data_IF_150789831738
#
_entry.id   IF_150789831738
#
_cell.length_a   1.000
_cell.length_b   1.000
_cell.length_c   1.000
_cell.angle_alpha   90.00
_cell.angle_beta   90.00
_cell.angle_gamma   90.00
#
_symmetry.space_group_name_H-M   'P 1'
#
loop_
_entity.id
_entity.type
_entity.pdbx_description
1 polymer ?
#
# COMPACT_ATOMS: atom_id res chain seq x y z
N UNK A 1 2.17 0.54 -8.94
CA UNK A 1 3.35 -0.59 -8.98
C UNK A 1 4.65 0.38 -8.32
N UNK A 2 4.71 1.54 -9.21
CA UNK A 2 5.93 2.47 -8.43
C UNK A 2 6.20 2.38 -7.09
N UNK A 3 4.55 3.12 -6.63
CA UNK A 3 5.09 3.46 -4.72
C UNK A 3 5.19 2.11 -3.74
N UNK A 4 5.17 0.83 -4.23
CA UNK A 4 5.37 -0.80 -3.78
C UNK A 4 6.36 -0.65 -3.89
N UNK A 5 6.77 -0.60 -5.10
CA UNK A 5 8.19 -1.50 -5.72
C UNK A 5 9.46 -0.67 -5.08
N UNK A 6 9.15 0.52 -5.98
CA UNK A 6 10.19 1.48 -5.82
C UNK A 6 10.36 2.28 -4.65
N UNK A 7 9.38 2.40 -3.99
CA UNK A 7 9.14 3.53 -2.61
C UNK A 7 9.04 3.03 -1.01
N UNK A 8 8.46 1.68 -1.38
CA UNK A 8 8.32 0.57 -0.52
C UNK A 8 9.29 -0.33 -0.08
N UNK A 9 10.05 -0.78 -1.46
CA UNK A 9 11.03 -1.64 -1.75
C UNK A 9 10.47 -3.03 -2.03
N UNK A 10 9.59 -3.42 -2.04
CA UNK A 10 8.54 -4.68 -2.17
C UNK A 10 9.09 -5.06 -3.84
N UNK A 11 9.22 -6.43 -3.64
CA UNK A 11 9.72 -7.20 -5.04
C UNK A 11 8.06 -7.75 -5.62
N UNK A 12 8.26 -7.51 -7.04
CA UNK A 12 7.29 -8.52 -7.50
C UNK A 12 7.26 -10.00 -7.98
N UNK A 13 6.75 -10.84 -7.10
CA UNK A 13 6.78 -12.04 -7.20
C UNK A 13 5.66 -12.56 -8.21
N UNK A 14 4.88 -12.15 -8.63
CA UNK A 14 4.08 -12.39 -9.60
C UNK A 14 3.26 -11.47 -10.57
N UNK A 15 3.54 -11.54 -12.05
CA UNK A 15 2.90 -9.99 -12.85
C UNK A 15 1.54 -10.66 -13.68
N UNK A 16 0.33 -11.17 -13.88
CA UNK A 16 -0.34 -12.22 -14.19
C UNK A 16 -1.44 -11.09 -15.35
N UNK A 17 -1.43 -11.13 -16.54
CA UNK A 17 -2.31 -10.24 -17.53
C UNK A 17 -3.47 -11.33 -17.94
N UNK A 18 -4.64 -10.49 -17.61
CA UNK A 18 -5.82 -12.16 -18.14
C UNK A 18 -7.07 -10.86 -18.67
N UNK A 19 -7.27 -11.32 -19.88
CA UNK A 19 -8.27 -10.25 -20.77
C UNK A 19 -7.42 -8.87 -20.09
N UNK A 20 -8.41 -7.94 -19.81
CA UNK A 20 -8.48 -6.81 -19.97
C UNK A 20 -7.76 -6.47 -18.58
N UNK A 21 -7.43 -7.22 -17.41
CA UNK A 21 -6.94 -7.07 -16.32
C UNK A 21 -6.12 -7.62 -15.96
N UNK A 22 -4.99 -6.86 -14.86
CA UNK A 22 -3.85 -7.63 -14.28
C UNK A 22 -3.45 -7.66 -12.85
N UNK A 23 -2.92 -8.65 -12.18
CA UNK A 23 -2.79 -8.89 -10.88
C UNK A 23 -1.09 -8.79 -10.85
N UNK A 24 -0.76 -8.07 -9.84
CA UNK A 24 0.55 -7.71 -9.57
C UNK A 24 0.34 -7.77 -8.15
N UNK A 25 1.90 -9.15 -7.81
CA UNK A 25 1.74 -9.93 -6.53
C UNK A 25 3.46 -8.97 -6.12
N UNK A 26 3.05 -8.79 -4.94
CA UNK A 26 4.33 -8.07 -4.53
C UNK A 26 4.65 -8.83 -3.06
N UNK A 27 5.79 -9.07 -2.87
CA UNK A 27 6.48 -9.54 -1.27
C UNK A 27 7.34 -8.79 -0.93
N UNK A 28 7.71 -9.33 0.22
CA UNK A 28 9.36 -8.93 0.90
C UNK A 28 10.01 -10.25 1.76
N UNK A 29 11.07 -10.56 1.50
CA UNK A 29 12.33 -11.67 1.89
C UNK A 29 12.04 -11.44 3.36
N UNK A 30 11.78 -9.97 3.96
CA UNK A 30 11.73 -10.09 5.38
C UNK A 30 10.59 -10.76 5.89
N UNK A 31 9.35 -10.89 5.16
CA UNK A 31 7.90 -11.79 5.55
C UNK A 31 7.70 -12.18 4.49
N UNK A 32 7.90 -13.56 4.07
CA UNK A 32 7.97 -14.46 2.95
C UNK A 32 6.46 -15.03 2.89
N UNK A 33 5.57 -14.84 3.98
CA UNK A 33 4.77 -15.48 3.69
C UNK A 33 3.29 -14.32 3.69
N UNK A 34 3.82 -12.98 3.62
CA UNK A 34 3.00 -12.00 3.41
C UNK A 34 2.95 -11.24 1.97
N UNK A 35 1.88 -11.01 1.46
CA UNK A 35 1.66 -10.74 -0.02
C UNK A 35 0.74 -9.51 0.04
N UNK A 36 0.97 -8.64 -1.24
CA UNK A 36 0.12 -8.00 -1.62
C UNK A 36 0.01 -7.71 -3.24
N UNK A 37 -1.44 -7.81 -3.45
CA UNK A 37 -1.92 -7.97 -4.77
C UNK A 37 -2.12 -6.61 -4.91
N UNK A 38 -1.53 -6.24 -6.40
CA UNK A 38 -2.12 -4.81 -7.54
C UNK A 38 -3.38 -5.23 -8.45
N UNK A 39 -4.39 -4.65 -7.97
CA UNK A 39 -5.75 -4.96 -8.90
C UNK A 39 -6.17 -3.69 -9.10
N UNK A 40 -7.11 -3.55 -10.34
CA UNK A 40 -8.29 -2.50 -10.77
C UNK A 40 -9.31 -3.24 -9.59
N UNK A 41 -10.42 -2.16 -9.62
CA UNK A 41 -11.42 -2.60 -8.59
C UNK A 41 -12.65 -3.54 -9.19
N UNK A 42 -12.75 -3.85 -11.04
CA UNK A 42 -13.28 -4.75 -11.87
C UNK A 42 -12.92 -5.48 -11.81
N UNK A 43 -11.89 -6.36 -11.18
CA UNK A 43 -11.02 -7.51 -11.57
C UNK A 43 -11.53 -8.42 -11.12
N UNK A 44 -12.36 -9.54 -11.59
CA UNK A 44 -12.44 -10.67 -11.27
C UNK A 44 -13.78 -10.45 -10.37
N UNK A 45 -14.84 -9.40 -10.73
CA UNK A 45 -15.50 -8.84 -9.93
C UNK A 45 -16.70 -8.19 -11.36
N UNK A 46 -18.50 -8.29 -10.56
CA UNK A 46 -19.39 -7.67 -11.53
C UNK A 46 -19.14 -6.09 -11.85
N UNK A 47 -19.56 -5.57 -12.55
CA UNK A 47 -19.65 -4.13 -13.25
C UNK A 47 -20.34 -3.62 -11.65
N UNK A 48 -21.17 -4.07 -11.50
CA UNK A 48 -22.01 -3.15 -9.95
C UNK A 48 -21.00 -3.19 -9.10
N UNK A 49 -19.96 -4.53 -8.62
CA UNK A 49 -19.49 -4.42 -7.68
C UNK A 49 -17.78 -3.58 -7.81
N UNK A 50 -17.68 -3.62 -8.79
CA UNK A 50 -16.36 -2.89 -9.09
C UNK A 50 -16.88 -1.69 -9.34
N UNK A 51 -17.79 -0.95 -9.88
CA UNK A 51 -18.26 0.69 -9.72
C UNK A 51 -18.23 0.80 -8.23
N UNK A 52 -18.83 0.00 -7.19
CA UNK A 52 -19.10 0.23 -6.15
C UNK A 52 -17.88 0.18 -5.45
N UNK A 53 -16.71 -0.62 -5.52
CA UNK A 53 -15.43 -0.32 -4.80
C UNK A 53 -14.57 0.91 -5.31
N UNK A 54 -14.79 0.93 -6.41
CA UNK A 54 -14.11 2.13 -7.20
C UNK A 54 -14.61 3.33 -6.65
N UNK A 55 -15.99 3.32 -5.84
CA UNK A 55 -16.32 4.88 -5.12
C UNK A 55 -16.19 4.60 -3.90
N UNK A 56 -15.60 3.56 -3.04
CA UNK A 56 -15.37 3.72 -1.84
C UNK A 56 -13.83 4.03 -2.12
N UNK A 57 -13.18 3.76 -2.76
CA UNK A 57 -11.79 3.86 -3.31
C UNK A 57 -11.46 5.17 -3.47
N UNK A 58 -11.96 5.51 -3.74
CA UNK A 58 -12.33 7.37 -4.11
C UNK A 58 -12.44 8.44 -3.38
N UNK A 59 -13.05 7.76 -2.50
CA UNK A 59 -13.67 8.16 -1.17
C UNK A 59 -12.73 8.19 0.50
N UNK A 60 -11.86 7.46 -0.19
CA UNK A 60 -10.60 6.61 0.84
C UNK A 60 -11.34 5.77 1.83
N UNK A 61 -12.31 5.34 1.61
CA UNK A 61 -13.15 4.58 2.59
C UNK A 61 -12.73 3.10 2.40
N UNK A 62 -11.85 2.68 1.92
CA UNK A 62 -11.87 0.82 1.64
C UNK A 62 -10.45 0.87 3.29
N UNK A 63 -10.45 -0.43 4.05
CA UNK A 63 -9.69 -0.47 4.89
C UNK A 63 -7.81 0.13 4.22
N UNK A 64 -7.57 0.52 5.67
CA UNK A 64 -5.91 0.24 5.23
C UNK A 64 -4.90 -0.45 5.22
N UNK A 65 -3.87 -0.38 4.61
CA UNK A 65 -3.12 -1.28 4.84
C UNK A 65 -2.04 -0.99 5.75
N UNK A 66 -1.01 -1.76 6.48
CA UNK A 66 -0.38 -1.51 7.29
C UNK A 66 1.20 -2.26 7.10
N UNK A 67 2.35 -1.39 6.95
CA UNK A 67 3.69 -2.64 7.38
C UNK A 67 4.40 -1.82 8.12
N UNK A 68 5.22 -2.61 8.54
CA UNK A 68 6.16 -2.32 9.58
C UNK A 68 7.98 -1.83 8.81
N UNK A 69 8.35 -1.33 9.77
CA UNK A 69 10.14 -1.16 9.03
C UNK A 69 11.19 -0.94 10.25
N UNK A 70 12.19 -1.28 10.27
CA UNK A 70 13.28 -1.55 11.32
C UNK A 70 13.69 0.26 11.68
N UNK A 71 13.38 1.00 10.82
CA UNK A 71 13.30 2.37 10.66
C UNK A 71 12.63 2.96 10.37
N UNK A 72 11.32 3.18 10.87
CA UNK A 72 10.33 4.31 10.22
C UNK A 72 10.66 5.64 9.64
N UNK A 73 11.59 6.07 10.18
CA UNK A 73 11.84 7.68 10.01
C UNK A 73 12.90 7.38 8.49
N UNK A 74 13.70 6.85 8.13
CA UNK A 74 14.13 6.45 7.04
C UNK A 74 13.43 6.57 5.95
N UNK A 75 12.33 4.88 6.31
CA UNK A 75 11.13 5.09 5.21
C UNK A 75 10.45 6.29 4.91
N UNK A 76 10.08 7.06 5.83
CA UNK A 76 9.07 8.19 5.72
C UNK A 76 9.83 8.77 4.97
N UNK A 77 10.90 9.18 5.13
CA UNK A 77 12.20 9.96 3.92
C UNK A 77 11.89 9.55 2.67
N UNK A 78 12.22 8.52 2.65
CA UNK A 78 11.85 7.60 1.20
C UNK A 78 11.04 7.93 0.52
N UNK A 79 9.92 7.27 1.23
CA UNK A 79 8.77 7.26 0.66
C UNK A 79 7.95 9.04 0.12
N UNK A 80 8.05 10.05 1.48
CA UNK A 80 7.95 11.03 1.24
C UNK A 80 8.68 11.69 -0.46
N UNK A 81 10.22 11.35 -0.30
CA UNK A 81 11.11 11.58 -1.52
C UNK A 81 10.79 11.53 -2.87
N UNK A 82 9.73 10.47 -2.75
CA UNK A 82 8.88 9.80 -3.84
C UNK A 82 7.51 10.56 -4.63
N UNK A 83 7.17 11.57 -3.82
CA UNK A 83 6.16 12.93 -3.80
C UNK A 83 4.78 12.15 -3.17
N UNK A 84 4.88 10.83 -2.85
CA UNK A 84 3.84 9.99 -2.02
C UNK A 84 3.07 11.40 -1.51
N UNK A 85 1.37 11.49 -1.33
CA UNK A 85 1.16 12.31 -0.31
C UNK A 85 1.01 11.70 0.85
N UNK A 86 1.22 13.01 2.22
CA UNK A 86 1.82 12.60 3.26
C UNK A 86 0.39 12.88 4.07
N UNK A 87 0.11 11.57 5.34
CA UNK A 87 -1.43 12.02 5.65
C UNK A 87 -1.12 12.20 6.94
N UNK A 88 0.02 11.28 7.78
CA UNK A 88 1.02 11.69 8.71
C UNK A 88 2.66 11.65 8.92
N UNK A 89 2.90 12.75 9.48
CA UNK A 89 4.54 12.40 9.77
C UNK A 89 4.76 11.32 10.77
N UNK A 90 6.26 10.92 10.82
CA UNK A 90 6.59 9.97 12.38
C UNK A 90 5.80 10.67 13.60
N UNK A 91 5.29 9.95 14.86
CA UNK A 91 4.80 10.51 15.46
C UNK A 91 4.96 9.05 16.50
N UNK A 92 5.07 9.58 17.84
CA UNK A 92 5.41 8.32 18.81
C UNK A 92 4.08 8.30 18.91
N UNK A 93 2.85 7.19 18.72
CA UNK A 93 1.63 6.88 19.47
C UNK A 93 1.49 6.66 20.91
N UNK A 94 0.89 7.07 21.65
CA UNK A 94 1.01 7.21 23.24
C UNK A 94 0.33 5.43 23.60
N UNK A 95 -0.12 4.56 22.42
CA UNK A 95 -1.18 3.60 22.57
C UNK A 95 -0.05 2.37 22.02
N UNK A 96 0.51 2.96 21.29
CA UNK A 96 1.56 1.78 20.69
C UNK A 96 3.10 2.88 19.94
N UNK A 97 3.54 1.58 18.57
CA UNK A 97 4.46 1.65 18.09
C UNK A 97 4.24 3.46 17.48
N UNK A 98 5.75 3.80 16.90
CA UNK A 98 5.84 5.14 16.26
C UNK A 98 5.68 4.70 15.12
N UNK A 99 4.78 5.49 13.86
CA UNK A 99 4.05 5.45 12.80
C UNK A 99 3.65 6.28 11.83
N UNK A 100 3.61 6.21 10.71
CA UNK A 100 3.52 7.03 9.77
C UNK A 100 2.62 7.04 8.88
N UNK A 101 1.68 7.93 7.92
CA UNK A 101 1.00 7.41 7.08
C UNK A 101 1.29 8.16 5.75
N UNK A 102 0.72 7.49 4.52
CA UNK A 102 1.10 7.95 3.36
C UNK A 102 -0.83 7.66 2.71
N UNK A 103 -0.83 8.35 1.51
CA UNK A 103 -1.89 7.51 0.58
C UNK A 103 -1.04 7.27 -0.74
N UNK A 104 -1.66 6.17 -1.33
CA UNK A 104 -0.76 5.52 -2.32
C UNK A 104 -1.70 6.60 -3.75
N UNK A 105 -1.01 6.24 -4.88
CA UNK A 105 -1.11 6.83 -6.26
C UNK A 105 -3.16 6.72 -6.39
N UNK A 106 -3.40 5.47 -6.05
CA UNK A 106 -4.67 5.22 -6.25
C UNK A 106 -5.95 5.77 -5.23
N UNK A 107 -5.37 5.90 -3.69
CA UNK A 107 -5.97 6.63 -2.99
C UNK A 107 -6.08 5.94 -1.86
N UNK A 108 -5.48 4.59 -1.74
CA UNK A 108 -5.48 3.82 -0.57
C UNK A 108 -4.85 4.32 0.49
N UNK A 109 -5.07 4.39 1.88
CA UNK A 109 -4.34 4.57 3.24
C UNK A 109 -3.26 3.77 3.21
N UNK A 110 -1.68 4.27 3.56
CA UNK A 110 -1.11 2.99 3.94
C UNK A 110 -0.18 4.01 5.17
N UNK A 111 -0.51 2.60 6.52
CA UNK A 111 0.67 3.26 7.52
C UNK A 111 2.02 2.47 7.72
N UNK A 112 3.26 2.81 7.79
CA UNK A 112 4.42 2.80 8.29
C UNK A 112 4.68 2.21 9.83
N UNK A 113 4.97 0.76 10.44
CA UNK A 113 4.49 1.53 11.94
C UNK A 113 6.15 0.88 12.45
N UNK A 114 6.41 1.19 13.18
CA UNK A 114 8.06 0.73 13.78
C UNK A 114 7.73 -0.30 14.13
N UNK A 115 8.76 -1.29 13.47
CA UNK A 115 9.00 -2.83 14.17
C UNK A 115 8.99 -3.02 15.65
N UNK A 116 8.69 -3.95 16.39
CA UNK A 116 9.33 -4.14 17.64
C UNK A 116 10.92 -4.75 17.83
#
# INVERSE_FOLDING_TARGET
LAFYRDALGLEVRNDVKSGDYRWVTLGSDAQPGGQVVLSVPHAGRSQADGDALQELLTKGALPLLVFTSDDVDATFEKVRASGAEVLQEPIDQGWGPRDCAFRDPSGNQVRIAQAA
#
